data_IF_694321610176
#
_entry.id   IF_694321610176
#
_cell.length_a   1.000
_cell.length_b   1.000
_cell.length_c   1.000
_cell.angle_alpha   90.00
_cell.angle_beta   90.00
_cell.angle_gamma   90.00
#
_symmetry.space_group_name_H-M   'P 1'
#
loop_
_entity.id
_entity.type
_entity.pdbx_description
1 polymer ?
#
# COMPACT_ATOMS: atom_id res chain seq x y z
N UNK A 1 14.22 8.93 -14.45
CA UNK A 1 13.99 7.64 -15.16
C UNK A 1 12.98 6.67 -14.28
N UNK A 2 11.96 6.14 -15.38
CA UNK A 2 10.81 5.61 -14.81
C UNK A 2 11.43 4.17 -14.18
N UNK A 3 11.44 3.82 -12.87
CA UNK A 3 11.36 2.73 -12.26
C UNK A 3 10.08 1.82 -12.74
N UNK A 4 11.41 0.52 -13.63
CA UNK A 4 10.41 -0.84 -13.66
C UNK A 4 9.94 -1.40 -13.24
N UNK A 5 9.16 -1.14 -11.94
CA UNK A 5 8.47 -1.47 -11.01
C UNK A 5 6.83 -1.55 -11.41
N UNK A 6 6.63 -3.02 -11.29
CA UNK A 6 5.30 -3.08 -12.04
C UNK A 6 4.21 -2.82 -11.23
N UNK A 7 3.59 -1.77 -11.92
CA UNK A 7 2.75 -0.84 -10.62
C UNK A 7 0.73 -1.73 -10.48
N UNK A 8 0.65 -3.19 -10.86
CA UNK A 8 -0.31 -4.04 -10.86
C UNK A 8 -0.82 -3.98 -9.39
N UNK A 9 -0.15 -4.18 -8.54
CA UNK A 9 -1.04 -4.37 -6.64
C UNK A 9 -0.33 -2.90 -5.88
N UNK A 10 -0.11 -1.57 -6.31
CA UNK A 10 0.09 -0.73 -5.82
C UNK A 10 -0.95 -0.10 -4.78
N UNK A 11 -1.95 -0.45 -5.08
CA UNK A 11 -3.45 0.12 -4.12
C UNK A 11 -3.96 1.51 -5.20
N UNK A 12 -4.16 0.83 -6.63
CA UNK A 12 -5.03 1.78 -7.53
C UNK A 12 -6.26 2.30 -7.04
N UNK A 13 -7.45 1.18 -6.99
CA UNK A 13 -8.60 1.16 -6.27
C UNK A 13 -8.59 1.67 -4.76
N UNK A 14 -7.88 1.22 -3.73
CA UNK A 14 -7.74 2.43 -2.91
C UNK A 14 -7.62 3.71 -2.69
N UNK A 15 -6.17 3.82 -3.52
CA UNK A 15 -6.32 5.78 -3.94
C UNK A 15 -7.56 6.13 -4.38
N UNK A 16 -8.09 5.57 -5.46
CA UNK A 16 -9.29 6.20 -6.25
C UNK A 16 -10.90 6.38 -5.21
N UNK A 17 -10.32 5.41 -3.88
CA UNK A 17 -11.48 5.35 -3.50
C UNK A 17 -11.53 6.80 -2.46
N UNK A 18 -10.01 6.39 -1.63
CA UNK A 18 -9.90 7.62 -0.77
C UNK A 18 -9.58 8.83 -1.31
N UNK A 19 -10.09 8.91 -2.29
CA UNK A 19 -10.10 10.65 -3.49
C UNK A 19 -11.38 11.08 -3.41
N UNK A 20 -11.98 9.62 -3.94
CA UNK A 20 -13.71 10.04 -3.66
C UNK A 20 -13.84 10.60 -2.45
N UNK A 21 -13.74 9.79 -1.48
CA UNK A 21 -14.26 10.52 -0.11
C UNK A 21 -13.47 11.75 0.34
N UNK A 22 -12.42 12.06 0.59
CA UNK A 22 -11.83 13.04 0.84
C UNK A 22 -12.38 14.29 -0.25
N UNK A 23 -13.22 14.13 -1.14
CA UNK A 23 -13.33 15.19 -1.98
C UNK A 23 -15.26 15.37 -1.97
N UNK A 24 -15.67 14.75 -0.91
CA UNK A 24 -17.10 14.01 -0.83
C UNK A 24 -17.77 13.56 -2.11
N UNK A 25 -17.23 12.75 -2.91
CA UNK A 25 -17.95 12.40 -4.27
C UNK A 25 -18.68 10.89 -4.01
N UNK A 26 -19.72 10.36 -4.92
CA UNK A 26 -20.18 9.26 -4.98
C UNK A 26 -19.28 8.37 -5.56
N UNK A 27 -18.55 7.18 -5.06
CA UNK A 27 -18.25 6.64 -6.04
C UNK A 27 -18.77 5.24 -6.60
N UNK A 28 -18.78 4.92 -8.22
CA UNK A 28 -18.99 4.31 -9.28
C UNK A 28 -18.11 3.80 -9.61
N UNK A 29 -18.04 2.29 -9.19
CA UNK A 29 -17.07 1.17 -9.26
C UNK A 29 -16.67 0.41 -9.80
N UNK A 30 -16.21 0.54 -11.59
CA UNK A 30 -17.01 -0.16 -12.43
C UNK A 30 -15.33 -1.01 -13.35
N UNK A 31 -15.91 -2.68 -12.83
CA UNK A 31 -14.18 -3.19 -13.35
C UNK A 31 -15.09 -3.41 -15.21
N UNK A 32 -14.56 -2.79 -15.93
CA UNK A 32 -14.20 -3.28 -16.93
C UNK A 32 -13.63 -4.41 -17.87
N UNK A 33 -13.39 -5.50 -17.38
CA UNK A 33 -13.21 -6.48 -17.55
C UNK A 33 -13.92 -7.45 -17.45
N UNK A 34 -15.07 -6.99 -16.72
CA UNK A 34 -15.95 -8.02 -15.87
C UNK A 34 -17.98 -7.37 -16.89
N UNK A 35 -17.62 -6.66 -17.43
CA UNK A 35 -18.69 -5.53 -18.24
C UNK A 35 -18.59 -5.77 -19.53
N UNK A 36 -19.99 -6.03 -20.05
CA UNK A 36 -20.35 -5.75 -21.66
C UNK A 36 -20.58 -5.01 -21.92
N UNK A 37 -20.37 -4.73 -23.35
CA UNK A 37 -20.93 -3.14 -24.26
C UNK A 37 -22.43 -2.64 -23.85
N UNK A 38 -23.58 -3.83 -23.63
CA UNK A 38 -24.87 -3.08 -23.49
C UNK A 38 -24.90 -2.45 -21.63
N UNK A 39 -24.08 -3.10 -20.64
CA UNK A 39 -24.25 -2.39 -19.34
C UNK A 39 -23.96 -0.82 -19.21
N UNK A 40 -22.70 -0.60 -20.58
CA UNK A 40 -21.96 1.04 -20.73
C UNK A 40 -23.40 1.41 -21.32
N UNK A 41 -23.71 0.99 -22.77
CA UNK A 41 -24.26 1.39 -23.77
C UNK A 41 -26.27 1.51 -22.70
N UNK A 42 -26.26 0.99 -22.48
CA UNK A 42 -27.84 0.44 -22.02
C UNK A 42 -28.73 -0.61 -22.66
N UNK A 43 -29.95 -1.28 -22.20
CA UNK A 43 -30.27 -2.15 -23.41
C UNK A 43 -31.53 -1.50 -24.21
N UNK A 44 -31.78 -2.09 -24.98
CA UNK A 44 -32.86 -2.01 -26.25
C UNK A 44 -33.66 -2.20 -25.32
N UNK A 45 -34.73 -0.85 -25.38
CA UNK A 45 -35.94 -0.59 -24.84
C UNK A 45 -37.11 0.15 -26.23
N UNK A 46 -37.47 -1.32 -26.91
CA UNK A 46 -38.78 -1.13 -27.98
C UNK A 46 -39.57 0.07 -27.62
N UNK A 47 -39.88 0.76 -28.68
CA UNK A 47 -40.89 1.95 -29.16
C UNK A 47 -41.53 1.69 -29.73
N UNK A 48 -42.84 0.52 -29.74
CA UNK A 48 -43.84 -0.20 -30.62
C UNK A 48 -44.55 0.92 -31.37
N UNK A 49 -44.87 2.19 -30.77
CA UNK A 49 -45.87 3.31 -31.50
C UNK A 49 -45.17 3.94 -32.56
N UNK A 50 -44.18 4.39 -32.30
CA UNK A 50 -42.79 5.09 -33.02
C UNK A 50 -41.75 4.12 -34.22
N UNK A 51 -41.83 2.79 -33.94
CA UNK A 51 -41.28 1.84 -34.85
C UNK A 51 -39.76 1.79 -34.71
N UNK A 52 -39.52 2.77 -33.52
CA UNK A 52 -38.04 2.61 -32.83
C UNK A 52 -37.31 2.12 -32.06
N UNK A 53 -36.25 2.70 -31.85
CA UNK A 53 -35.94 1.61 -29.89
C UNK A 53 -34.84 3.01 -29.56
N UNK A 54 -34.77 3.03 -27.96
CA UNK A 54 -33.96 3.88 -27.33
C UNK A 54 -33.49 2.51 -26.50
N UNK A 55 -32.18 3.26 -25.99
CA UNK A 55 -31.02 2.35 -24.85
C UNK A 55 -31.64 3.26 -23.55
N UNK A 56 -31.88 2.06 -22.54
CA UNK A 56 -32.00 2.24 -21.33
C UNK A 56 -30.94 2.54 -20.36
N UNK A 57 -30.20 2.74 -19.80
CA UNK A 57 -29.24 2.85 -18.93
C UNK A 57 -29.43 2.25 -17.53
N UNK A 58 -28.15 1.72 -17.12
CA UNK A 58 -28.37 1.20 -15.62
C UNK A 58 -28.79 2.40 -14.71
N UNK A 59 -29.32 2.44 -13.81
CA UNK A 59 -29.80 3.10 -12.92
C UNK A 59 -28.54 3.63 -11.74
N UNK A 60 -27.67 2.73 -11.60
CA UNK A 60 -26.32 2.90 -11.26
C UNK A 60 -25.63 4.49 -11.57
N UNK A 61 -25.88 4.73 -13.43
CA UNK A 61 -25.37 5.82 -13.97
C UNK A 61 -25.86 7.26 -13.37
N UNK A 62 -25.07 8.28 -13.39
CA UNK A 62 -25.35 9.65 -12.76
C UNK A 62 -25.41 10.41 -14.44
N UNK A 63 -26.30 9.85 -14.44
CA UNK A 63 -27.43 11.15 -15.43
C UNK A 63 -27.44 12.60 -14.91
N UNK A 64 -27.85 13.49 -16.28
CA UNK A 64 -27.83 14.79 -16.32
C UNK A 64 -28.84 15.23 -15.33
N UNK A 65 -29.83 14.38 -15.00
CA UNK A 65 -31.00 15.17 -13.98
C UNK A 65 -31.40 14.00 -12.64
N UNK A 66 -29.95 13.35 -11.98
CA UNK A 66 -29.91 12.30 -11.30
C UNK A 66 -29.41 13.32 -9.98
N UNK A 67 -30.61 13.41 -8.82
CA UNK A 67 -29.72 14.17 -7.68
C UNK A 67 -28.45 14.03 -6.95
N UNK A 68 -28.18 14.23 -6.34
CA UNK A 68 -27.06 14.45 -5.99
C UNK A 68 -27.10 13.47 -4.64
N UNK A 69 -26.71 12.60 -4.13
CA UNK A 69 -26.95 11.52 -2.42
C UNK A 69 -26.51 13.01 -1.60
N UNK A 70 -27.02 12.86 -0.11
CA UNK A 70 -26.92 13.70 0.90
C UNK A 70 -25.63 13.75 0.91
N UNK A 71 -25.11 14.58 1.26
CA UNK A 71 -24.09 15.35 1.63
C UNK A 71 -22.86 15.17 0.15
N UNK A 72 -23.03 14.51 -0.77
CA UNK A 72 -22.03 14.35 -1.76
C UNK A 72 -22.23 16.08 -2.75
N UNK A 73 -20.74 16.15 -3.30
CA UNK A 73 -20.87 17.18 -4.31
C UNK A 73 -20.69 16.74 -5.37
N UNK A 74 -20.50 15.40 -5.81
CA UNK A 74 -20.39 15.33 -7.28
C UNK A 74 -20.40 13.51 -7.38
N UNK A 75 -19.99 12.73 -8.34
CA UNK A 75 -19.67 11.22 -8.74
C UNK A 75 -18.75 10.97 -9.53
N UNK A 76 -17.88 9.91 -8.97
CA UNK A 76 -16.76 9.48 -9.35
C UNK A 76 -17.37 8.30 -10.15
N UNK A 77 -16.60 8.25 -11.13
CA UNK A 77 -17.01 7.06 -12.36
C UNK A 77 -15.48 6.73 -12.46
N UNK A 78 -15.45 5.12 -11.63
CA UNK A 78 -13.66 4.51 -11.64
C UNK A 78 -14.13 3.25 -12.88
N UNK A 79 -13.30 3.52 -13.52
CA UNK A 79 -13.22 2.51 -14.23
C UNK A 79 -11.70 1.36 -14.35
N UNK A 80 -11.86 0.58 -13.09
CA UNK A 80 -10.72 0.11 -13.29
C UNK A 80 -10.83 -1.50 -14.08
N UNK A 81 -9.23 -1.98 -14.51
CA UNK A 81 -8.77 -2.92 -15.20
C UNK A 81 -9.45 -2.31 -16.74
N UNK A 82 -8.81 -0.95 -17.33
CA UNK A 82 -9.78 -0.15 -18.58
C UNK A 82 -9.29 -1.00 -19.45
N UNK A 83 -7.81 -1.57 -19.56
CA UNK A 83 -7.04 -1.96 -20.73
C UNK A 83 -6.77 -3.88 -20.62
N UNK A 84 -7.72 -3.60 -20.02
CA UNK A 84 -7.96 -5.16 -19.75
C UNK A 84 -9.73 -6.37 -20.32
N UNK A 85 -10.10 -4.90 -20.56
CA UNK A 85 -11.51 -5.16 -21.28
C UNK A 85 -11.42 -6.06 -22.74
N UNK A 86 -12.21 -6.18 -23.20
CA UNK A 86 -12.40 -6.68 -24.24
C UNK A 86 -12.78 -5.23 -25.55
N UNK A 87 -12.35 -5.55 -26.69
CA UNK A 87 -12.53 -4.54 -27.66
C UNK A 87 -13.43 -3.97 -27.79
N UNK A 88 -15.11 -4.82 -27.83
CA UNK A 88 -16.15 -4.00 -27.51
C UNK A 88 -16.83 -3.26 -26.26
N UNK A 89 -16.19 -3.60 -25.34
CA UNK A 89 -16.76 -3.23 -23.80
C UNK A 89 -15.07 -1.96 -24.24
N UNK A 90 -14.40 -2.16 -24.64
CA UNK A 90 -13.71 -0.97 -24.49
C UNK A 90 -13.93 0.49 -25.14
N UNK A 91 -14.60 -0.02 -26.51
CA UNK A 91 -15.45 0.72 -27.43
C UNK A 91 -16.52 1.50 -26.67
N UNK A 92 -17.22 0.98 -26.10
CA UNK A 92 -18.57 1.26 -25.27
C UNK A 92 -18.13 2.59 -24.15
N UNK A 93 -16.91 1.80 -23.55
CA UNK A 93 -16.43 2.95 -22.81
C UNK A 93 -15.59 4.46 -23.12
N UNK A 94 -15.13 4.15 -24.34
CA UNK A 94 -14.72 5.46 -24.84
C UNK A 94 -15.61 6.37 -25.90
N UNK A 95 -17.39 6.24 -25.50
CA UNK A 95 -18.33 6.99 -25.61
C UNK A 95 -18.79 7.87 -23.92
N UNK A 96 -18.39 6.94 -23.17
CA UNK A 96 -18.88 7.39 -21.75
C UNK A 96 -17.50 8.01 -21.24
N UNK A 97 -16.40 8.19 -21.44
CA UNK A 97 -14.88 9.01 -21.12
C UNK A 97 -14.91 9.84 -22.03
N UNK A 98 -15.01 9.97 -23.26
CA UNK A 98 -15.12 11.39 -24.40
C UNK A 98 -16.01 11.83 -24.19
N UNK A 99 -17.10 11.62 -24.31
CA UNK A 99 -18.20 12.18 -25.13
C UNK A 99 -19.19 12.51 -23.59
N UNK A 100 -18.79 11.93 -22.34
CA UNK A 100 -19.78 11.75 -20.84
C UNK A 100 -21.06 11.78 -21.59
N UNK A 101 -21.25 10.59 -21.86
CA UNK A 101 -22.40 10.29 -22.57
C UNK A 101 -22.77 9.07 -22.45
N UNK A 102 -24.38 8.08 -21.62
CA UNK A 102 -24.25 6.73 -22.30
C UNK A 102 -25.66 6.77 -22.95
N UNK A 103 -25.22 6.21 -23.85
CA UNK A 103 -26.15 5.99 -25.45
C UNK A 103 -26.27 7.74 -25.73
N UNK A 104 -27.97 8.06 -25.39
CA UNK A 104 -28.16 9.58 -26.02
C UNK A 104 -28.16 10.58 -24.43
N UNK A 105 -27.69 9.88 -23.51
CA UNK A 105 -28.26 10.42 -22.06
C UNK A 105 -26.69 10.84 -21.65
N UNK A 106 -26.82 12.22 -21.21
CA UNK A 106 -25.75 12.76 -20.65
C UNK A 106 -25.17 12.59 -19.36
N UNK A 107 -24.37 12.32 -18.44
CA UNK A 107 -23.86 11.96 -17.21
C UNK A 107 -23.89 13.29 -16.76
N UNK A 108 -24.35 13.60 -15.09
CA UNK A 108 -24.34 14.50 -14.44
C UNK A 108 -22.84 15.53 -14.29
N UNK A 109 -23.10 16.86 -14.77
CA UNK A 109 -21.78 17.70 -14.88
C UNK A 109 -20.98 17.49 -14.02
N UNK A 110 -21.38 17.33 -12.48
CA UNK A 110 -20.43 17.10 -11.62
C UNK A 110 -19.94 15.97 -11.23
N UNK A 111 -19.94 14.91 -12.65
CA UNK A 111 -19.24 13.68 -12.75
C UNK A 111 -17.58 13.95 -12.83
N UNK A 112 -16.89 12.93 -12.60
CA UNK A 112 -15.42 13.21 -13.04
C UNK A 112 -15.66 11.37 -12.66
N UNK A 113 -14.22 11.20 -14.04
CA UNK A 113 -14.46 10.33 -14.65
C UNK A 113 -12.65 9.58 -14.32
N UNK A 114 -12.27 8.45 -13.78
CA UNK A 114 -10.75 8.27 -14.03
C UNK A 114 -10.44 6.69 -13.94
N UNK A 115 -9.34 6.22 -15.27
CA UNK A 115 -9.42 4.93 -15.23
C UNK A 115 -8.10 4.33 -14.49
N UNK A 116 -7.98 2.72 -14.57
CA UNK A 116 -6.84 2.43 -13.71
C UNK A 116 -6.54 1.07 -14.89
N UNK A 117 -5.30 0.61 -15.43
CA UNK A 117 -4.60 0.35 -16.06
C UNK A 117 -3.31 -0.61 -15.67
N UNK A 118 -3.15 -1.91 -16.31
CA UNK A 118 -2.12 -1.63 -15.49
C UNK A 118 -0.98 -2.15 -16.56
N UNK A 119 0.21 -1.75 -16.97
CA UNK A 119 1.36 -1.90 -18.04
C UNK A 119 1.44 -2.96 -18.54
N UNK A 120 1.40 -2.63 -20.02
CA UNK A 120 1.81 -3.95 -21.14
C UNK A 120 2.95 -5.15 -20.42
N UNK A 121 3.80 -4.32 -19.89
CA UNK A 121 4.80 -4.84 -19.18
C UNK A 121 5.17 -6.22 -18.03
N UNK A 122 3.47 -6.03 -17.69
CA UNK A 122 3.00 -6.39 -16.46
C UNK A 122 2.87 -7.83 -15.93
N UNK A 123 2.84 -8.19 -17.86
CA UNK A 123 2.45 -9.86 -17.94
C UNK A 123 1.02 -10.17 -17.78
N UNK A 124 0.23 -8.88 -17.25
CA UNK A 124 -1.38 -9.03 -17.23
C UNK A 124 -2.35 -9.13 -18.62
N UNK A 125 -3.43 -9.87 -18.53
CA UNK A 125 -3.66 -9.86 -20.19
C UNK A 125 -4.13 -8.08 -20.35
N UNK A 126 -3.15 -7.67 -20.99
CA UNK A 126 -3.63 -6.18 -21.58
C UNK A 126 -3.43 -5.49 -22.69
N UNK A 127 -4.33 -4.41 -23.30
CA UNK A 127 -4.58 -4.29 -25.17
C UNK A 127 -3.39 -2.77 -24.69
N UNK A 128 -3.39 -2.43 -25.64
CA UNK A 128 -2.75 -1.19 -26.21
C UNK A 128 -3.97 -0.34 -26.24
N UNK A 129 -3.59 0.75 -25.47
CA UNK A 129 -5.03 1.94 -25.96
C UNK A 129 -5.09 2.43 -27.25
N UNK A 130 -5.92 2.72 -27.86
CA UNK A 130 -6.22 3.76 -29.23
C UNK A 130 -5.63 5.04 -29.07
N UNK A 131 -5.02 5.68 -29.77
CA UNK A 131 -4.57 6.51 -29.85
C UNK A 131 -6.07 7.83 -29.49
N UNK A 132 -6.89 7.87 -29.76
CA UNK A 132 -8.39 8.45 -29.49
C UNK A 132 -7.97 8.92 -28.11
N UNK A 133 -7.83 7.26 -27.17
CA UNK A 133 -7.71 8.34 -25.71
C UNK A 133 -6.38 8.68 -25.25
N UNK A 134 -5.82 8.18 -25.57
CA UNK A 134 -4.10 8.54 -25.47
C UNK A 134 -3.86 10.25 -25.74
N UNK A 135 -4.54 10.75 -26.48
CA UNK A 135 -4.60 12.43 -26.61
C UNK A 135 -5.46 12.84 -25.42
N UNK A 136 -6.54 12.46 -24.82
CA UNK A 136 -7.49 13.15 -24.50
C UNK A 136 -7.80 12.99 -22.72
N UNK A 137 -6.66 12.06 -22.34
CA UNK A 137 -6.50 11.65 -20.89
C UNK A 137 -5.43 12.19 -20.29
N UNK A 138 -5.38 12.45 -19.13
CA UNK A 138 -3.93 12.40 -18.68
C UNK A 138 -3.19 11.02 -18.06
N UNK A 139 -2.34 10.89 -18.46
CA UNK A 139 -1.84 10.04 -17.77
C UNK A 139 -0.92 10.19 -17.07
N UNK A 140 -1.36 9.09 -15.33
CA UNK A 140 -0.31 9.57 -14.22
C UNK A 140 0.17 8.18 -14.06
N UNK A 141 1.71 7.78 -14.16
CA UNK A 141 1.79 6.70 -13.27
C UNK A 141 1.93 6.72 -11.85
N UNK A 142 1.44 5.56 -10.99
CA UNK A 142 1.60 5.14 -9.65
C UNK A 142 2.81 4.38 -8.78
N UNK A 143 3.74 4.86 -8.96
CA UNK A 143 4.95 3.94 -8.01
C UNK A 143 4.68 3.97 -6.04
N UNK A 144 5.43 2.73 -6.12
CA UNK A 144 5.63 2.23 -4.78
C UNK A 144 6.69 3.36 -4.29
N UNK A 145 6.36 3.96 -3.22
CA UNK A 145 7.00 4.44 -2.11
C UNK A 145 7.01 4.08 -0.72
N UNK A 146 7.94 3.38 -0.57
CA UNK A 146 7.75 2.41 1.00
C UNK A 146 7.70 3.32 1.54
N UNK A 147 8.11 4.88 2.17
CA UNK A 147 8.49 5.47 3.22
C UNK A 147 6.96 6.14 3.64
N UNK A 148 6.39 6.49 2.76
CA UNK A 148 4.49 6.77 2.58
C UNK A 148 3.72 5.64 2.47
N UNK A 149 4.14 4.48 2.09
CA UNK A 149 3.20 3.40 2.50
C UNK A 149 3.38 2.77 4.14
N UNK A 150 4.73 2.74 4.60
CA UNK A 150 5.00 2.60 6.29
C UNK A 150 4.73 3.83 6.55
N UNK A 151 4.29 5.15 6.84
CA UNK A 151 3.42 6.08 7.07
C UNK A 151 1.79 6.05 7.16
N UNK A 152 1.76 5.35 6.06
CA UNK A 152 -0.01 5.20 6.19
C UNK A 152 -0.02 3.76 7.05
N UNK A 153 1.02 2.89 6.71
CA UNK A 153 0.86 1.82 7.90
C UNK A 153 0.76 1.99 9.42
N UNK A 154 1.50 2.97 9.63
CA UNK A 154 1.28 3.84 11.30
C UNK A 154 -0.15 4.46 11.24
N UNK A 155 -0.64 5.55 10.56
CA UNK A 155 -1.75 6.13 10.67
C UNK A 155 -3.02 5.11 11.00
N UNK A 156 -2.61 3.84 9.75
CA UNK A 156 -4.37 3.50 10.40
C UNK A 156 -4.11 2.64 11.19
N UNK A 157 -3.25 2.35 11.98
CA UNK A 157 -3.49 1.69 13.45
C UNK A 157 -3.57 0.10 13.19
N UNK A 158 -3.51 -0.11 12.36
CA UNK A 158 -4.38 -1.50 11.31
C UNK A 158 -2.96 -2.62 10.97
N UNK A 159 -1.96 -2.51 11.07
CA UNK A 159 -0.72 -3.33 10.86
C UNK A 159 -0.09 -4.09 11.96
N UNK A 160 0.14 -5.15 11.70
CA UNK A 160 1.32 -5.78 12.15
C UNK A 160 2.54 -5.12 13.10
N UNK A 161 3.00 -4.83 13.90
CA UNK A 161 3.85 -3.80 14.00
C UNK A 161 5.21 -4.38 13.79
N UNK A 162 5.53 -6.06 13.66
CA UNK A 162 6.80 -6.60 12.88
C UNK A 162 7.00 -6.07 11.40
N UNK A 163 6.09 -5.77 10.96
CA UNK A 163 6.20 -5.53 9.11
C UNK A 163 7.08 -4.05 9.06
N UNK A 164 6.98 -3.10 9.95
CA UNK A 164 7.60 -2.33 9.46
C UNK A 164 9.14 -2.29 9.63
N UNK A 165 9.68 -3.15 10.86
CA UNK A 165 11.44 -3.15 10.95
C UNK A 165 12.10 -3.79 9.77
N UNK A 166 10.80 -4.92 9.32
CA UNK A 166 11.16 -6.07 8.03
C UNK A 166 11.62 -5.58 7.00
N UNK A 167 10.32 -4.71 6.94
CA UNK A 167 10.23 -3.66 5.38
C UNK A 167 11.58 -2.40 5.62
N UNK A 168 11.74 -2.12 6.70
CA UNK A 168 13.08 -1.10 6.93
C UNK A 168 14.24 -1.61 6.84
N UNK A 169 14.42 -2.94 7.07
CA UNK A 169 15.94 -3.44 6.81
C UNK A 169 16.25 -3.77 5.22
N UNK A 170 14.81 -4.48 5.11
CA UNK A 170 14.60 -5.29 3.26
C UNK A 170 13.78 -4.39 2.52
N UNK A 171 14.12 -2.70 2.34
CA UNK A 171 13.02 -1.99 1.76
C UNK A 171 12.82 -2.44 -0.01
N UNK A 172 13.34 -3.74 -0.33
CA UNK A 172 13.41 -4.33 -1.73
C UNK A 172 12.41 -5.20 -1.87
N UNK A 173 11.72 -5.73 -0.90
CA UNK A 173 10.85 -6.75 -0.66
C UNK A 173 9.16 -5.81 -0.47
N UNK A 174 9.57 -4.76 -0.54
CA UNK A 174 7.89 -4.33 -0.49
C UNK A 174 7.11 -4.95 -2.12
N UNK A 175 8.01 -4.81 -2.87
CA UNK A 175 7.14 -5.08 -3.86
C UNK A 175 8.79 -6.18 -5.06
N UNK A 176 9.03 -7.54 -4.95
CA UNK A 176 9.76 -8.05 -5.38
C UNK A 176 8.95 -8.79 -7.11
N UNK A 177 7.78 -8.50 -7.69
CA UNK A 177 7.33 -8.83 -8.81
C UNK A 177 8.28 -9.04 -9.68
N UNK A 178 8.32 -9.90 -10.53
CA UNK A 178 8.93 -10.01 -11.83
C UNK A 178 8.20 -10.91 -12.96
N UNK A 179 7.84 -10.03 -14.07
CA UNK A 179 6.59 -10.46 -14.91
C UNK A 179 7.43 -11.52 -15.86
N UNK A 180 8.87 -11.77 -16.00
CA UNK A 180 9.57 -12.84 -16.21
C UNK A 180 9.73 -14.11 -15.64
N UNK A 181 9.12 -14.18 -14.51
CA UNK A 181 9.47 -15.33 -13.42
C UNK A 181 8.20 -15.87 -13.62
N UNK A 182 7.81 -16.98 -13.36
CA UNK A 182 6.51 -17.60 -13.27
C UNK A 182 6.63 -18.07 -11.86
N UNK A 183 6.15 -17.29 -10.94
CA UNK A 183 5.44 -17.44 -9.52
C UNK A 183 4.52 -17.75 -8.98
N UNK A 184 3.93 -18.42 -8.13
CA UNK A 184 2.82 -18.59 -7.45
C UNK A 184 2.44 -16.87 -7.08
N UNK A 185 2.93 -16.82 -6.21
CA UNK A 185 2.86 -15.32 -5.55
C UNK A 185 4.30 -14.69 -5.49
N UNK A 186 4.27 -13.22 -5.22
CA UNK A 186 5.50 -12.91 -4.55
C UNK A 186 4.84 -11.70 -3.88
N UNK A 187 5.53 -10.43 -2.79
CA UNK A 187 5.23 -9.77 -1.81
C UNK A 187 4.93 -8.35 -2.77
N UNK A 188 4.37 -7.71 -2.58
CA UNK A 188 3.15 -6.80 -2.96
C UNK A 188 3.02 -5.94 -1.79
N UNK A 189 2.54 -4.68 -1.23
CA UNK A 189 1.78 -3.82 -0.63
C UNK A 189 0.74 -4.89 0.07
N UNK A 190 -0.17 -5.19 -1.01
CA UNK A 190 -1.66 -5.95 -1.16
C UNK A 190 -1.47 -7.04 0.17
N UNK A 191 -0.22 -8.05 -0.40
CA UNK A 191 0.24 -9.32 0.49
C UNK A 191 1.58 -8.99 1.45
N UNK A 192 1.53 -8.11 1.96
CA UNK A 192 1.80 -7.32 2.86
C UNK A 192 0.60 -6.98 3.70
N UNK A 193 -0.29 -6.37 3.42
CA UNK A 193 -1.42 -5.83 4.08
C UNK A 193 -2.07 -7.01 4.63
N UNK A 194 -2.00 -8.49 3.61
CA UNK A 194 -3.04 -9.36 3.83
C UNK A 194 -2.07 -10.33 5.02
N UNK A 195 -0.56 -10.41 4.98
CA UNK A 195 0.14 -11.02 5.97
C UNK A 195 -0.28 -10.09 7.16
N UNK A 196 -0.47 -8.97 7.25
CA UNK A 196 -0.40 -8.41 8.47
C UNK A 196 -2.27 -8.76 9.44
N UNK A 197 -2.75 -8.62 8.42
CA UNK A 197 -3.68 -9.16 9.18
C UNK A 197 -4.06 -10.35 9.63
N UNK A 198 -3.32 -11.79 8.79
CA UNK A 198 -3.08 -13.17 9.31
C UNK A 198 -2.35 -12.77 10.47
N UNK A 199 -1.27 -12.72 10.55
CA UNK A 199 -0.47 -12.18 11.88
C UNK A 199 -1.18 -11.86 12.93
N UNK A 200 -1.79 -10.92 12.66
CA UNK A 200 -3.27 -9.78 13.80
C UNK A 200 -4.08 -11.08 14.50
N UNK A 201 -4.35 -11.74 13.54
CA UNK A 201 -5.32 -13.10 13.30
C UNK A 201 -4.64 -14.24 14.49
N UNK A 202 -3.25 -14.14 14.81
CA UNK A 202 -2.55 -14.92 16.19
C UNK A 202 -1.52 -16.12 14.96
N UNK A 203 -1.06 -16.00 13.58
CA UNK A 203 -0.81 -16.93 12.77
C UNK A 203 0.48 -17.42 13.47
N UNK A 204 1.00 -16.95 14.31
CA UNK A 204 2.53 -17.17 14.46
C UNK A 204 2.30 -17.41 16.46
N UNK A 205 0.63 -17.68 16.38
CA UNK A 205 0.61 -18.65 17.72
C UNK A 205 0.08 -20.17 17.36
N UNK A 206 0.27 -20.87 15.82
CA UNK A 206 0.56 -21.41 15.22
C UNK A 206 2.17 -22.32 15.25
N UNK A 207 2.02 -23.76 15.24
CA UNK A 207 3.31 -24.61 15.06
C UNK A 207 4.17 -23.82 13.74
N UNK A 208 5.19 -24.16 13.50
CA UNK A 208 6.37 -23.55 12.68
C UNK A 208 5.65 -24.26 11.48
N UNK A 209 5.44 -25.60 11.07
CA UNK A 209 5.15 -26.09 9.98
C UNK A 209 4.05 -25.54 9.31
N UNK A 210 2.79 -24.91 10.39
CA UNK A 210 1.46 -24.67 9.80
C UNK A 210 1.80 -23.45 8.84
N UNK A 211 2.77 -22.39 10.11
CA UNK A 211 2.74 -20.49 9.55
C UNK A 211 3.34 -20.60 8.64
N UNK A 212 4.82 -21.35 8.48
CA UNK A 212 5.65 -21.03 7.56
C UNK A 212 4.90 -21.43 6.25
N UNK A 213 4.50 -22.39 5.58
CA UNK A 213 3.53 -22.23 4.14
C UNK A 213 2.82 -21.16 3.93
N UNK A 214 2.14 -20.65 4.89
CA UNK A 214 0.95 -19.85 4.73
C UNK A 214 1.64 -18.15 4.88
N UNK A 215 2.89 -17.88 5.29
CA UNK A 215 3.85 -16.84 4.84
C UNK A 215 4.06 -16.99 3.48
N UNK A 216 4.84 -18.12 3.09
CA UNK A 216 5.32 -18.50 1.72
C UNK A 216 4.58 -18.25 1.15
N UNK A 217 3.03 -18.52 1.17
CA UNK A 217 1.88 -19.09 -0.24
C UNK A 217 1.60 -16.83 0.09
N UNK A 218 1.66 -16.52 0.63
CA UNK A 218 1.09 -14.99 1.27
C UNK A 218 1.92 -13.89 0.56
N UNK A 219 3.36 -14.23 0.72
CA UNK A 219 4.59 -13.00 0.43
C UNK A 219 5.22 -13.61 -1.13
N UNK A 220 4.91 -14.97 -0.91
CA UNK A 220 6.44 -15.82 -2.44
C UNK A 220 7.04 -16.02 -1.46
N UNK A 221 7.83 -16.99 -1.76
CA UNK A 221 8.95 -17.75 -0.92
C UNK A 221 10.41 -17.20 -0.46
N UNK A 222 10.45 -16.24 -1.33
CA UNK A 222 11.44 -15.36 -1.31
C UNK A 222 11.60 -14.23 -0.11
N UNK A 223 10.63 -13.71 -0.56
CA UNK A 223 10.11 -12.81 0.38
C UNK A 223 9.83 -13.58 2.24
N UNK A 224 8.97 -14.45 1.61
CA UNK A 224 8.97 -14.88 3.03
C UNK A 224 9.70 -16.15 3.37
N UNK A 225 10.62 -16.79 2.88
CA UNK A 225 11.73 -17.13 3.72
C UNK A 225 12.54 -16.00 4.34
N UNK A 226 13.38 -14.85 3.77
CA UNK A 226 13.35 -13.55 4.36
C UNK A 226 12.95 -13.43 6.00
N UNK A 227 11.77 -13.03 5.65
CA UNK A 227 10.69 -12.75 6.75
C UNK A 227 10.60 -13.96 7.69
N UNK A 228 10.89 -14.79 7.67
CA UNK A 228 10.79 -16.20 8.34
C UNK A 228 12.14 -16.30 9.47
N UNK A 229 13.50 -15.70 8.13
CA UNK A 229 14.73 -15.73 8.72
C UNK A 229 15.10 -14.49 10.13
N UNK A 230 14.09 -13.43 9.46
CA UNK A 230 13.76 -12.02 10.65
C UNK A 230 13.22 -12.54 11.66
N UNK A 231 12.10 -13.38 12.17
CA UNK A 231 11.13 -13.82 12.59
C UNK A 231 11.94 -14.71 14.06
N UNK A 232 12.95 -15.57 13.54
CA UNK A 232 13.66 -16.33 14.49
C UNK A 232 14.80 -15.79 15.35
N UNK A 233 15.07 -14.58 14.35
CA UNK A 233 16.12 -13.30 15.28
C UNK A 233 15.11 -12.92 16.10
N UNK A 234 14.29 -11.66 15.48
CA UNK A 234 13.12 -10.81 16.38
C UNK A 234 12.79 -11.65 17.78
N UNK A 235 12.76 -13.18 17.54
CA UNK A 235 12.45 -13.88 18.61
C UNK A 235 13.34 -14.03 19.69
N UNK A 236 14.44 -14.05 19.41
CA UNK A 236 16.07 -14.09 20.43
C UNK A 236 15.93 -12.66 20.70
N UNK A 237 15.47 -11.24 20.83
CA UNK A 237 15.42 -10.39 21.02
C UNK A 237 15.44 -10.34 22.59
N UNK A 238 16.00 -9.52 23.50
CA UNK A 238 15.57 -9.05 24.76
C UNK A 238 14.24 -8.26 25.20
N UNK A 239 13.56 -8.91 26.04
CA UNK A 239 12.33 -8.36 26.56
C UNK A 239 12.69 -6.72 26.97
N UNK A 240 11.71 -6.04 26.96
CA UNK A 240 11.83 -4.44 27.48
C UNK A 240 11.74 -5.10 28.58
N UNK A 241 11.53 -5.79 29.60
CA UNK A 241 11.27 -5.81 31.01
C UNK A 241 12.96 -6.43 31.39
N UNK A 242 13.18 -7.19 30.50
CA UNK A 242 14.68 -7.75 30.66
C UNK A 242 15.91 -6.32 31.18
N UNK A 243 15.75 -5.59 29.54
CA UNK A 243 16.27 -4.40 29.43
C UNK A 243 16.32 -2.88 30.53
N UNK A 244 14.81 -3.01 31.29
CA UNK A 244 14.57 -2.27 32.22
C UNK A 244 15.41 -2.84 33.78
N UNK A 245 15.10 -4.20 33.55
CA UNK A 245 15.83 -4.49 35.12
C UNK A 245 17.21 -4.74 34.83
N UNK A 246 18.28 -5.00 33.86
CA UNK A 246 19.67 -5.10 33.71
C UNK A 246 20.09 -4.55 32.10
N UNK A 247 19.84 -3.05 32.09
CA UNK A 247 20.45 -2.68 30.72
C UNK A 247 22.00 -2.66 30.61
N UNK A 248 22.46 -2.69 31.37
CA UNK A 248 23.96 -2.47 31.04
C UNK A 248 24.64 -4.30 30.92
N UNK A 249 24.01 -5.08 31.30
CA UNK A 249 24.08 -6.72 31.82
C UNK A 249 23.24 -7.19 30.44
N UNK A 250 22.20 -6.82 29.71
CA UNK A 250 20.63 -7.62 29.07
C UNK A 250 21.85 -7.81 27.95
N UNK A 251 21.57 -9.11 27.29
CA UNK A 251 22.16 -9.80 25.96
C UNK A 251 22.49 -8.89 24.61
N UNK A 252 23.50 -8.29 24.35
CA UNK A 252 22.86 -7.25 23.05
C UNK A 252 22.97 -8.20 22.12
N UNK A 253 22.31 -7.75 20.22
CA UNK A 253 22.19 -8.84 19.53
C UNK A 253 23.18 -8.59 18.02
N UNK A 254 24.04 -9.14 17.77
CA UNK A 254 25.04 -8.93 17.00
C UNK A 254 25.02 -8.90 15.70
N UNK A 255 24.29 -9.63 15.23
CA UNK A 255 23.12 -9.01 13.83
C UNK A 255 23.22 -8.00 13.68
N UNK A 256 23.53 -7.02 12.44
CA UNK A 256 22.88 -6.00 12.32
C UNK A 256 20.80 -5.92 11.95
N UNK A 257 20.63 -6.92 11.46
CA UNK A 257 19.20 -7.10 11.29
C UNK A 257 18.35 -7.29 12.61
N UNK A 258 18.96 -7.80 13.17
CA UNK A 258 18.70 -7.94 14.95
C UNK A 258 18.78 -6.47 15.69
N UNK A 259 19.80 -5.94 15.54
CA UNK A 259 20.15 -4.81 16.25
C UNK A 259 18.91 -3.76 15.38
N UNK A 260 18.53 -3.91 13.87
CA UNK A 260 17.43 -2.79 13.56
C UNK A 260 15.83 -3.41 14.14
N UNK A 261 15.76 -4.44 14.29
CA UNK A 261 14.64 -5.03 14.83
C UNK A 261 14.36 -4.54 16.31
N UNK A 262 15.50 -4.52 17.46
CA UNK A 262 15.88 -4.25 18.66
C UNK A 262 14.80 -2.76 18.43
N UNK A 263 15.87 -1.74 17.80
CA UNK A 263 15.22 -0.63 17.64
C UNK A 263 14.24 -0.32 17.66
N UNK A 264 13.28 -0.89 16.69
CA UNK A 264 12.03 -0.58 16.21
C UNK A 264 11.48 -1.57 17.52
N UNK A 265 11.13 -2.31 18.06
CA UNK A 265 10.98 -2.95 19.48
C UNK A 265 11.09 -1.86 20.54
N UNK A 266 11.86 -1.42 20.58
CA UNK A 266 12.00 -0.79 21.40
C UNK A 266 11.42 0.97 21.72
N UNK A 267 11.49 1.23 20.47
CA UNK A 267 10.48 2.63 19.68
C UNK A 267 8.73 1.97 20.08
N UNK A 268 8.71 0.95 19.98
CA UNK A 268 7.11 0.85 20.40
C UNK A 268 6.57 0.43 21.65
N UNK A 269 7.90 0.73 22.48
CA UNK A 269 7.34 0.11 24.18
C UNK A 269 8.21 1.22 24.97
N UNK A 270 9.11 2.20 24.66
CA UNK A 270 9.35 2.71 25.27
C UNK A 270 8.56 4.19 25.68
N UNK A 271 8.46 4.92 27.31
CA UNK A 271 7.66 5.57 27.61
C UNK A 271 8.62 6.53 29.20
N UNK A 272 8.14 6.87 29.71
CA UNK A 272 8.73 7.80 30.86
C UNK A 272 9.67 7.59 31.77
N UNK A 273 8.95 5.68 31.83
CA UNK A 273 9.28 5.04 33.11
C UNK A 273 10.61 4.27 32.53
N UNK A 274 10.97 3.58 31.47
CA UNK A 274 11.83 2.94 30.74
C UNK A 274 12.91 3.88 30.09
N UNK A 275 12.60 5.08 29.47
CA UNK A 275 13.71 6.16 28.68
C UNK A 275 14.94 5.69 29.26
N UNK A 276 15.08 5.77 30.65
CA UNK A 276 16.96 5.90 30.47
C UNK A 276 17.29 4.47 30.65
N UNK A 277 16.93 3.53 30.40
CA UNK A 277 17.27 2.13 30.65
C UNK A 277 16.64 1.56 29.28
N UNK A 278 16.58 1.98 28.47
CA UNK A 278 16.39 1.74 26.88
C UNK A 278 17.76 2.70 26.36
N UNK A 279 17.84 3.85 26.91
CA UNK A 279 18.92 4.88 26.31
C UNK A 279 20.20 3.86 26.90
N UNK A 280 20.35 3.94 27.89
CA UNK A 280 21.63 3.12 28.54
C UNK A 280 21.89 1.36 27.72
N UNK A 281 20.89 0.56 28.04
CA UNK A 281 21.08 -0.44 26.89
C UNK A 281 21.33 0.30 25.03
N UNK A 282 20.89 1.05 24.78
CA UNK A 282 21.76 1.47 22.94
C UNK A 282 22.94 2.11 23.16
N UNK A 283 23.35 2.49 24.25
CA UNK A 283 24.50 3.01 24.20
C UNK A 283 25.82 2.27 23.59
N UNK A 284 25.50 1.04 24.42
CA UNK A 284 26.44 -0.31 24.10
C UNK A 284 26.16 -0.66 22.77
N UNK A 285 25.69 -0.28 21.85
CA UNK A 285 25.37 -0.97 20.64
C UNK A 285 26.57 0.24 19.76
N UNK A 286 27.72 -0.95 19.44
CA UNK A 286 28.94 -0.45 18.67
C UNK A 286 28.49 0.78 17.73
N UNK A 287 27.89 0.77 16.63
CA UNK A 287 27.95 0.29 15.59
C UNK A 287 26.87 1.93 15.15
N UNK A 288 27.60 2.89 15.20
CA UNK A 288 27.08 4.58 15.16
C UNK A 288 25.97 4.48 13.83
N UNK A 289 25.91 4.31 12.60
CA UNK A 289 24.95 4.43 11.45
C UNK A 289 23.48 3.32 12.29
N UNK A 290 23.42 2.50 12.52
CA UNK A 290 22.36 2.03 13.50
C UNK A 290 21.87 2.37 14.49
N UNK A 291 22.99 3.45 15.08
CA UNK A 291 22.42 3.80 16.11
C UNK A 291 21.76 4.87 16.18
N UNK A 292 22.11 5.73 15.18
CA UNK A 292 21.20 7.10 14.21
C UNK A 292 19.83 6.75 14.12
N UNK A 293 19.80 5.72 13.13
CA UNK A 293 18.89 4.98 13.17
C UNK A 293 17.57 5.04 13.89
N UNK A 294 17.94 4.08 14.67
CA UNK A 294 17.52 3.51 16.05
C UNK A 294 16.53 4.94 16.92
N UNK A 295 17.47 5.62 16.87
CA UNK A 295 17.57 7.29 17.81
C UNK A 295 16.38 7.93 16.85
N UNK A 296 16.51 7.59 15.96
CA UNK A 296 15.79 8.91 15.03
C UNK A 296 14.17 8.29 14.72
N UNK A 297 14.51 6.53 15.17
CA UNK A 297 12.92 6.07 15.12
C UNK A 297 12.74 6.24 16.87
N UNK A 298 13.21 5.93 17.49
CA UNK A 298 12.80 6.58 19.01
C UNK A 298 12.27 7.66 18.98
N UNK A 299 13.02 9.05 18.72
CA UNK A 299 12.28 10.20 18.52
C UNK A 299 11.17 10.49 17.99
N UNK A 300 10.99 10.33 17.29
CA UNK A 300 9.47 10.01 16.11
C UNK A 300 8.30 9.85 16.94
N UNK A 301 8.73 8.38 17.81
CA UNK A 301 7.45 8.20 18.27
C UNK A 301 7.22 8.33 19.58
N UNK A 302 8.26 8.59 20.78
CA UNK A 302 8.85 9.49 21.82
C UNK A 302 9.45 10.53 21.77
N UNK A 303 8.84 11.80 21.26
CA UNK A 303 9.57 13.00 21.07
C UNK A 303 10.46 13.50 22.26
N UNK A 304 9.87 13.38 23.55
CA UNK A 304 10.62 13.61 24.86
C UNK A 304 11.71 12.98 25.16
N UNK A 305 12.00 12.03 24.48
CA UNK A 305 13.71 11.48 24.73
C UNK A 305 14.54 12.38 23.94
N UNK A 306 14.27 13.32 23.09
CA UNK A 306 15.35 14.55 22.38
C UNK A 306 15.64 15.19 23.82
N UNK A 307 15.38 15.27 25.09
CA UNK A 307 15.47 15.84 26.13
C UNK A 307 16.35 15.24 27.30
N UNK A 308 16.86 13.71 26.90
CA UNK A 308 18.06 13.08 27.55
C UNK A 308 18.95 13.23 27.62
N UNK A 309 20.25 13.76 28.34
CA UNK A 309 21.33 14.16 28.48
C UNK A 309 21.77 12.94 28.17
N UNK A 310 22.13 11.90 28.17
CA UNK A 310 22.58 10.65 27.49
C UNK A 310 22.77 10.82 25.98
N UNK A 311 21.39 10.43 25.69
CA UNK A 311 21.53 10.69 24.38
C UNK A 311 22.11 12.42 23.76
N UNK A 312 21.72 13.00 23.74
CA UNK A 312 21.55 14.59 23.49
C UNK A 312 23.42 14.38 23.37
N UNK A 313 24.15 14.11 24.08
CA UNK A 313 25.39 13.46 24.05
C UNK A 313 25.96 13.02 23.27
N UNK A 314 25.36 11.95 22.86
CA UNK A 314 25.77 10.70 22.24
C UNK A 314 25.46 11.27 20.38
N UNK A 315 23.99 11.66 20.17
CA UNK A 315 24.26 12.66 18.91
C UNK A 315 24.49 13.33 18.34
N UNK A 316 25.47 14.31 19.57
CA UNK A 316 26.44 15.51 19.17
C UNK A 316 27.72 14.77 18.93
N UNK A 317 28.12 13.76 19.41
CA UNK A 317 29.01 12.87 19.07
C UNK A 317 28.95 12.47 17.44
N UNK A 318 28.11 11.87 17.51
CA UNK A 318 28.02 11.10 15.98
C UNK A 318 27.75 11.88 15.03
N UNK A 319 27.28 12.95 15.05
CA UNK A 319 26.99 14.35 14.06
C UNK A 319 28.50 14.70 14.27
N UNK A 320 29.23 15.10 14.78
CA UNK A 320 30.71 15.01 14.89
C UNK A 320 31.28 14.02 13.87
N UNK A 321 31.31 13.15 14.26
CA UNK A 321 31.85 12.27 13.16
C UNK A 321 31.82 11.77 11.70
N UNK A 322 30.25 12.02 11.76
CA UNK A 322 29.52 12.52 10.32
C UNK A 322 30.22 13.41 9.53
N UNK A 323 30.25 14.38 10.13
CA UNK A 323 31.04 15.76 9.36
C UNK A 323 32.62 16.24 9.40
N UNK A 324 33.33 14.52 9.57
CA UNK A 324 34.97 14.78 9.53
C UNK A 324 34.87 14.08 8.15
N UNK A 325 35.63 14.52 7.20
CA UNK A 325 36.08 14.81 5.59
C UNK A 325 36.33 13.23 5.82
#
# INVERSE_FOLDING_TARGET
>A
MCSDTPLTLCGKSSLVRKIAEDNNLELIDLRLAQLQPYDLMGLVNPNKEEGNFSYLPLDEFPLENTPLPKGKQGFMIFMDEFNSADKYTAAAAYKLLLDRMIGKHKLHPNTRIVCAGNKLTDGAITHKLGTAIQSRVIHLELEINLKEWLEWCEKESNFHPIIHPFLSFRPELINNFDPKKEVITYSSPRTWELLSKQLKAGLLSLDRDDYVPIIMGTIGEHAGGEFIAFLEVFSKLPSIHDIETNPLGCSMPEEIGAKWALGIHLADKINQANEQAVVDYLERMGESDIKVVVYRTLSKVYPNIKLNPTLQKSMKALRNQMTQP
#
